data_IF_258128988280
#
_entry.id   IF_258128988280
#
_cell.length_a   1.000
_cell.length_b   1.000
_cell.length_c   1.000
_cell.angle_alpha   90.00
_cell.angle_beta   90.00
_cell.angle_gamma   90.00
#
_symmetry.space_group_name_H-M   'P 1'
#
loop_
_entity.id
_entity.type
_entity.pdbx_description
1 polymer ?
#
# COMPACT_ATOMS: atom_id res chain seq x y z
N UNK A 1 7.42 14.98 -21.50
CA UNK A 1 8.78 14.23 -20.46
C UNK A 1 8.40 13.26 -20.02
N UNK A 2 8.91 12.31 -19.42
CA UNK A 2 8.29 10.80 -19.00
C UNK A 2 8.85 11.03 -17.62
N UNK A 3 7.43 10.57 -16.60
CA UNK A 3 7.89 10.49 -15.36
C UNK A 3 6.69 9.37 -14.89
N UNK A 4 7.38 8.42 -14.59
CA UNK A 4 6.63 6.76 -14.26
C UNK A 4 7.36 6.60 -12.74
N UNK A 5 6.37 5.91 -11.76
CA UNK A 5 6.25 5.38 -10.63
C UNK A 5 6.24 3.90 -10.52
N UNK A 6 6.62 2.86 -10.43
CA UNK A 6 6.00 1.58 -10.13
C UNK A 6 6.81 1.33 -8.66
N UNK A 7 5.81 0.48 -7.69
CA UNK A 7 6.35 -0.25 -6.35
C UNK A 7 5.36 -0.96 -6.56
N UNK A 8 6.15 -1.98 -5.16
CA UNK A 8 5.70 -3.12 -4.41
C UNK A 8 5.91 -3.10 -3.79
N UNK A 9 4.61 -3.10 -2.35
CA UNK A 9 4.99 -2.92 -0.91
C UNK A 9 3.62 -3.11 0.25
N UNK A 10 4.15 -3.21 1.18
CA UNK A 10 2.89 -3.16 2.21
C UNK A 10 2.24 -2.00 2.88
N UNK A 11 1.02 -1.52 2.91
CA UNK A 11 0.77 -0.66 3.90
C UNK A 11 0.76 -0.56 4.98
N UNK A 12 1.76 0.75 5.17
CA UNK A 12 1.74 0.68 7.08
C UNK A 12 0.74 1.14 7.40
N UNK A 13 -0.14 1.83 7.50
CA UNK A 13 -1.79 1.62 8.02
C UNK A 13 -2.96 1.42 7.34
N UNK A 14 -4.04 1.33 8.04
CA UNK A 14 -5.56 1.48 7.14
C UNK A 14 -5.82 2.25 6.36
N UNK A 15 -5.89 2.27 5.55
CA UNK A 15 -6.31 3.62 4.27
C UNK A 15 -7.41 4.35 4.65
N UNK A 16 -7.74 5.66 4.91
CA UNK A 16 -8.48 6.23 5.52
C UNK A 16 -9.00 7.26 4.63
N UNK A 17 -10.48 6.63 4.12
CA UNK A 17 -10.90 7.87 3.26
C UNK A 17 -11.50 9.21 3.51
N UNK A 18 -11.00 10.26 2.98
CA UNK A 18 -10.92 11.77 2.91
C UNK A 18 -12.00 12.24 2.24
N UNK A 19 -12.69 13.19 2.36
CA UNK A 19 -13.22 14.11 1.64
C UNK A 19 -12.17 16.26 1.37
N UNK A 20 -12.40 16.41 -0.11
CA UNK A 20 -11.68 17.59 0.36
C UNK A 20 -13.01 18.80 0.21
N UNK A 21 -12.53 19.59 0.34
CA UNK A 21 -13.55 20.79 0.48
C UNK A 21 -14.27 21.10 -1.04
N UNK A 22 -13.59 20.50 -1.32
CA UNK A 22 -14.21 20.61 -3.16
C UNK A 22 -15.02 18.99 -3.58
N UNK A 23 -15.28 18.85 -2.67
CA UNK A 23 -16.27 17.28 -2.59
C UNK A 23 -15.14 15.84 -3.06
N UNK A 24 -14.20 16.08 -3.44
CA UNK A 24 -13.61 15.13 -3.95
C UNK A 24 -12.64 13.72 -3.22
N UNK A 25 -12.98 12.47 -3.40
CA UNK A 25 -12.42 11.70 -2.26
C UNK A 25 -10.64 11.67 -2.21
N UNK A 26 -10.24 11.09 -1.34
CA UNK A 26 -8.60 11.05 -1.37
C UNK A 26 -8.23 10.33 -0.25
N UNK A 27 -7.15 9.57 -0.28
CA UNK A 27 -6.92 8.17 0.02
C UNK A 27 -5.43 8.56 0.41
N UNK A 28 -4.59 9.14 1.23
CA UNK A 28 -2.93 9.44 2.13
C UNK A 28 -2.33 8.41 2.40
N UNK A 29 -1.52 7.37 1.85
CA UNK A 29 -1.00 6.17 2.52
C UNK A 29 0.53 6.06 2.31
N UNK A 30 0.76 5.28 2.88
CA UNK A 30 2.42 5.24 3.18
C UNK A 30 3.15 3.45 3.00
N UNK A 31 3.67 2.77 1.51
CA UNK A 31 4.06 1.94 1.70
C UNK A 31 5.11 1.87 1.69
N UNK A 32 5.70 0.26 2.76
CA UNK A 32 6.63 -0.21 2.67
C UNK A 32 7.12 -0.89 2.04
N UNK A 33 8.51 -1.09 1.75
CA UNK A 33 9.10 -0.74 -0.14
C UNK A 33 10.52 -1.41 0.64
N UNK A 34 10.41 -3.14 0.74
CA UNK A 34 12.12 -3.87 1.23
C UNK A 34 12.69 -3.25 -0.04
N UNK A 35 14.31 -2.83 0.59
CA UNK A 35 15.41 -3.16 -0.81
C UNK A 35 15.71 -4.22 -0.88
N UNK A 36 16.34 -4.82 -2.15
CA UNK A 36 16.93 -5.45 -2.71
C UNK A 36 18.09 -6.50 -1.97
N UNK A 37 18.67 -4.79 -1.22
CA UNK A 37 20.09 -6.06 -1.03
C UNK A 37 20.20 -5.56 1.10
N UNK A 38 20.59 -6.65 1.29
CA UNK A 38 20.55 -6.56 2.70
C UNK A 38 22.37 -5.35 3.20
N UNK A 39 21.76 -5.01 4.19
CA UNK A 39 22.91 -3.92 4.64
C UNK A 39 24.40 -5.19 5.23
N UNK A 40 25.27 -4.41 5.80
CA UNK A 40 26.35 -5.06 6.38
C UNK A 40 26.45 -5.81 7.66
N UNK A 41 25.03 -5.63 8.59
CA UNK A 41 24.60 -6.12 9.63
C UNK A 41 23.90 -7.78 8.67
N UNK A 42 23.30 -7.31 7.56
CA UNK A 42 22.79 -8.59 7.42
C UNK A 42 20.67 -8.58 6.81
N UNK A 43 20.49 -7.27 7.53
CA UNK A 43 19.14 -6.99 7.69
C UNK A 43 18.42 -6.12 6.36
N UNK A 44 17.34 -6.08 6.05
CA UNK A 44 16.93 -5.54 4.44
C UNK A 44 15.70 -4.24 5.40
N UNK A 45 16.88 -3.52 4.85
CA UNK A 45 15.95 -1.67 5.09
C UNK A 45 14.55 -1.62 4.30
N UNK A 46 14.06 -1.05 4.69
CA UNK A 46 12.77 -0.45 3.92
C UNK A 46 12.98 0.75 4.16
N UNK A 47 12.47 1.24 3.15
CA UNK A 47 11.74 2.67 2.36
C UNK A 47 10.56 2.85 2.60
N UNK A 48 10.11 4.03 3.40
CA UNK A 48 8.49 4.52 3.36
C UNK A 48 7.99 5.55 2.32
N UNK A 49 7.51 5.13 1.47
CA UNK A 49 7.10 5.80 0.40
C UNK A 49 5.57 6.24 0.52
N UNK A 50 5.46 7.32 0.50
CA UNK A 50 3.74 8.66 0.60
C UNK A 50 3.56 8.10 -0.71
N UNK A 51 2.51 8.19 -0.75
CA UNK A 51 1.24 8.18 -1.79
C UNK A 51 -0.02 8.70 -1.56
N UNK A 52 -0.78 9.06 -2.56
CA UNK A 52 -2.10 9.60 -2.95
C UNK A 52 -2.63 9.03 -3.90
N UNK A 53 -4.12 8.75 -3.34
CA UNK A 53 -4.76 8.04 -4.65
C UNK A 53 -6.12 9.28 -4.17
N UNK A 54 -6.88 9.36 -5.53
CA UNK A 54 -7.99 10.56 -5.88
C UNK A 54 -9.45 9.25 -6.45
N UNK A 55 -10.74 9.96 -5.90
CA UNK A 55 -11.59 9.30 -6.30
C UNK A 55 -12.08 7.73 -6.16
N UNK A 56 -12.23 7.00 -7.66
CA UNK A 56 -12.98 5.90 -7.54
C UNK A 56 -11.65 5.21 -7.04
N UNK A 57 -9.98 5.35 -6.87
CA UNK A 57 -9.36 4.57 -6.68
C UNK A 57 -9.28 4.82 -5.07
N UNK A 58 -9.36 5.69 -4.10
CA UNK A 58 -9.54 5.97 -3.19
C UNK A 58 -10.55 5.24 -2.41
N UNK A 59 -11.51 5.57 -2.63
CA UNK A 59 -12.97 4.48 -2.52
C UNK A 59 -12.24 3.00 -2.32
N UNK A 60 -12.19 2.81 -3.39
CA UNK A 60 -11.57 0.91 -3.62
C UNK A 60 -10.47 0.76 -2.51
N UNK A 61 -9.28 1.44 -2.41
CA UNK A 61 -7.97 1.00 -1.65
C UNK A 61 -9.10 1.45 -0.36
N UNK A 62 -9.46 2.41 0.03
CA UNK A 62 -10.22 2.11 1.60
C UNK A 62 -11.28 1.29 1.73
N UNK A 63 -11.96 1.13 0.78
CA UNK A 63 -12.89 -0.46 0.68
C UNK A 63 -12.61 -2.23 1.06
N UNK A 64 -11.07 -1.95 0.28
CA UNK A 64 -10.51 -3.06 0.25
C UNK A 64 -9.36 -3.73 0.65
N UNK A 65 -8.87 -2.27 1.39
CA UNK A 65 -7.64 -2.37 1.83
C UNK A 65 -7.43 -2.49 3.23
N UNK A 66 -6.27 -3.23 4.18
CA UNK A 66 -6.13 -2.97 5.20
C UNK A 66 -4.83 -2.85 5.99
N UNK A 67 -4.41 -2.64 6.89
CA UNK A 67 -3.17 -2.33 7.13
C UNK A 67 -2.37 -3.35 6.81
N UNK A 68 -1.18 -3.33 6.24
CA UNK A 68 -0.12 -4.32 5.94
C UNK A 68 -0.95 -4.85 4.67
N UNK A 69 -1.73 -4.62 4.05
CA UNK A 69 -1.51 -5.53 2.93
C UNK A 69 -0.84 -5.04 1.50
N UNK A 70 -0.30 -6.50 1.05
CA UNK A 70 -0.10 -5.86 -0.30
C UNK A 70 -0.36 -5.77 -1.57
N UNK A 71 0.46 -4.79 -2.03
CA UNK A 71 -0.39 -3.85 -3.53
C UNK A 71 1.18 -3.61 -4.30
N UNK A 72 0.80 -3.78 -5.45
CA UNK A 72 1.44 -2.94 -6.89
C UNK A 72 0.66 -1.66 -6.58
N UNK A 73 1.83 -0.28 -6.96
CA UNK A 73 1.42 0.85 -7.89
C UNK A 73 2.01 1.68 -8.61
N UNK A 74 1.08 1.74 -9.82
CA UNK A 74 1.67 2.79 -10.35
C UNK A 74 1.45 4.54 -11.17
N UNK A 75 2.53 4.97 -10.86
CA UNK A 75 1.80 6.41 -10.60
C UNK A 75 3.19 7.35 -11.09
N UNK A 76 3.13 8.42 -10.88
CA UNK A 76 4.08 8.99 -11.01
C UNK A 76 4.95 10.27 -9.66
N UNK A 77 5.74 10.33 -9.52
CA UNK A 77 6.19 11.78 -8.64
C UNK A 77 5.95 12.49 -8.60
N UNK A 78 5.40 13.68 -7.46
CA UNK A 78 4.87 14.62 -7.17
C UNK A 78 5.71 15.68 -6.49
N UNK A 79 5.82 16.58 -6.50
CA UNK A 79 6.21 17.25 -5.56
C UNK A 79 5.88 18.61 -5.24
N UNK A 80 4.91 18.87 -3.78
CA UNK A 80 4.52 19.59 -3.63
C UNK A 80 5.15 20.87 -2.61
N UNK A 81 4.85 22.20 -2.67
CA UNK A 81 5.12 22.63 -1.38
C UNK A 81 4.01 23.43 -0.13
N UNK A 82 4.01 23.82 0.66
CA UNK A 82 2.97 24.67 1.27
C UNK A 82 3.66 25.41 2.49
N UNK A 83 3.10 26.28 2.97
CA UNK A 83 3.75 27.16 4.02
C UNK A 83 2.98 26.78 4.99
N UNK A 84 4.07 26.91 6.45
CA UNK A 84 3.06 26.23 8.16
C UNK A 84 3.73 27.21 8.58
N UNK A 85 3.40 28.03 9.59
CA UNK A 85 4.12 28.84 10.72
C UNK A 85 5.17 29.95 9.95
N UNK A 86 5.04 30.08 8.86
CA UNK A 86 6.58 30.76 7.88
C UNK A 86 8.04 30.03 7.74
N UNK A 87 7.50 28.90 7.78
CA UNK A 87 8.43 27.87 7.46
C UNK A 87 7.59 26.94 5.94
N UNK A 88 8.32 27.06 4.49
CA UNK A 88 8.13 26.05 3.49
C UNK A 88 8.48 25.04 3.39
N UNK A 89 7.60 24.23 3.61
CA UNK A 89 7.82 22.66 3.36
C UNK A 89 7.99 21.86 1.92
N UNK A 90 8.31 20.88 1.53
CA UNK A 90 8.26 20.45 0.48
C UNK A 90 7.77 19.18 0.64
N UNK A 91 6.97 18.27 0.38
CA UNK A 91 6.31 17.28 0.10
C UNK A 91 6.67 16.36 -1.25
N UNK A 92 7.26 14.95 -0.91
CA UNK A 92 7.53 14.22 -2.39
C UNK A 92 6.47 13.27 -2.01
N UNK A 93 5.57 12.84 -3.05
CA UNK A 93 4.52 11.83 -3.08
C UNK A 93 4.64 11.55 -4.48
N UNK A 94 4.16 10.42 -4.22
CA UNK A 94 3.39 9.63 -5.61
C UNK A 94 2.34 9.60 -6.16
N UNK A 95 1.70 10.29 -6.52
CA UNK A 95 0.34 10.16 -7.53
C UNK A 95 0.10 8.88 -8.22
N UNK A 96 -1.24 7.95 -7.40
CA UNK A 96 -1.29 6.68 -7.90
C UNK A 96 -2.18 6.78 -8.72
N UNK A 97 -2.16 6.26 -10.48
CA UNK A 97 -2.77 6.49 -11.48
C UNK A 97 -3.72 4.95 -11.41
N UNK A 98 -3.16 3.54 -10.59
CA UNK A 98 -4.15 2.76 -10.41
C UNK A 98 -2.91 1.90 -9.46
N UNK A 99 -3.21 0.63 -9.07
CA UNK A 99 -2.96 -0.22 -7.82
C UNK A 99 -3.83 -1.83 -7.88
N UNK A 100 -3.05 -3.24 -7.70
CA UNK A 100 -3.42 -3.85 -7.43
C UNK A 100 -3.00 -4.52 -6.30
N UNK A 101 -4.40 -5.52 -5.78
CA UNK A 101 -3.76 -5.92 -4.80
C UNK A 101 -3.47 -7.08 -5.03
N UNK A 102 -2.02 -7.41 -4.20
CA UNK A 102 -1.50 -8.58 -5.19
C UNK A 102 -1.58 -10.09 -4.04
N UNK A 103 -2.77 -10.03 -2.47
CA UNK A 103 -2.76 -10.98 -1.55
C UNK A 103 -4.43 -11.51 -2.32
N UNK A 104 -4.24 -12.62 -1.54
CA UNK A 104 -5.67 -13.68 -2.15
C UNK A 104 -6.54 -12.76 -1.09
N UNK A 105 -7.71 -12.93 -0.97
CA UNK A 105 -8.89 -12.86 0.57
C UNK A 105 -8.22 -14.20 1.69
N UNK A 106 -8.21 -15.09 1.30
CA UNK A 106 -7.57 -15.91 2.22
C UNK A 106 -6.23 -15.93 2.64
N UNK A 107 -5.69 -15.35 1.91
CA UNK A 107 -4.24 -14.63 2.28
C UNK A 107 -4.85 -13.66 3.52
N UNK A 108 -5.16 -12.73 3.31
CA UNK A 108 -5.61 -11.35 3.69
C UNK A 108 -6.87 -12.05 4.82
N UNK A 109 -7.52 -12.70 5.23
CA UNK A 109 -7.91 -13.60 6.27
C UNK A 109 -7.12 -14.19 7.16
N UNK A 110 -6.06 -15.01 6.80
CA UNK A 110 -5.29 -15.41 7.29
C UNK A 110 -4.30 -14.77 8.45
N UNK A 111 -3.98 -13.25 7.82
CA UNK A 111 -3.35 -12.57 8.26
C UNK A 111 -3.88 -11.86 9.35
N UNK A 112 -5.44 -11.42 8.91
CA UNK A 112 -6.12 -10.69 9.97
C UNK A 112 -6.22 -11.80 11.11
N UNK A 113 -6.95 -12.57 11.28
CA UNK A 113 -6.92 -13.98 12.34
C UNK A 113 -5.75 -14.17 12.70
N UNK A 114 -5.34 -14.17 13.71
CA UNK A 114 -4.16 -14.69 14.53
C UNK A 114 -4.69 -16.39 14.57
N UNK A 115 -5.01 -17.06 13.46
CA UNK A 115 -5.79 -18.14 13.74
C UNK A 115 -4.66 -19.11 12.78
N UNK A 116 -3.47 -18.65 12.77
CA UNK A 116 -2.52 -19.22 11.45
C UNK A 116 -2.43 -20.90 11.92
N UNK A 117 -3.13 -21.75 12.24
CA UNK A 117 -2.56 -22.74 12.51
C UNK A 117 -4.56 -23.99 11.94
N UNK A 118 -5.66 -23.10 11.67
CA UNK A 118 -6.43 -23.71 10.86
C UNK A 118 -7.02 -23.71 9.65
N UNK A 119 -6.60 -22.50 8.90
CA UNK A 119 -6.59 -22.29 7.59
C UNK A 119 -5.29 -22.84 7.22
N UNK A 120 -4.11 -22.83 7.43
CA UNK A 120 -3.21 -23.68 6.84
C UNK A 120 -3.21 -25.39 6.32
N UNK A 121 -3.82 -25.73 7.79
CA UNK A 121 -4.38 -26.97 7.20
C UNK A 121 -5.41 -27.18 6.11
N UNK A 122 -6.49 -26.59 6.53
CA UNK A 122 -7.37 -26.63 4.83
C UNK A 122 -7.03 -25.82 3.83
N UNK A 123 -6.06 -25.50 3.88
CA UNK A 123 -4.99 -24.83 2.50
C UNK A 123 -4.27 -26.42 2.14
N UNK A 124 -3.33 -26.74 2.83
CA UNK A 124 -2.67 -28.03 2.66
C UNK A 124 -3.88 -28.98 2.23
N UNK A 125 -4.93 -29.29 2.70
CA UNK A 125 -5.86 -30.69 2.52
C UNK A 125 -6.68 -29.96 0.73
N UNK A 126 -6.60 -29.14 0.28
CA UNK A 126 -6.98 -28.65 -1.18
C UNK A 126 -6.03 -29.09 -2.29
N UNK A 127 -5.06 -29.24 -1.92
CA UNK A 127 -3.64 -29.84 -2.31
C UNK A 127 -3.59 -30.84 -2.65
N UNK A 128 -3.93 -31.87 -1.66
CA UNK A 128 -4.10 -33.29 -1.64
C UNK A 128 -5.37 -34.06 -1.86
N UNK A 129 -6.17 -33.35 -3.16
CA UNK A 129 -7.38 -34.37 -3.77
C UNK A 129 -6.56 -34.61 -4.88
N UNK A 130 -6.67 -36.02 -5.39
CA UNK A 130 -5.92 -37.12 -5.82
C UNK A 130 -6.60 -36.96 -7.27
N UNK A 131 -7.27 -35.61 -8.35
CA UNK A 131 -7.79 -36.16 -9.53
C UNK A 131 -7.69 -34.26 -9.84
#
# INVERSE_FOLDING_TARGET
MYNKVILIGRLVAKPELNKTLTDKQVVRFTLAVNRRFKTTTGEREVDFINAVAWGGLAETLASYASKGSLLSLDGELRTRKYDKAGQTHFVTEVLCHSFQLLESRAQRAIRENNAANDLIDLALEEEKLPF
#
